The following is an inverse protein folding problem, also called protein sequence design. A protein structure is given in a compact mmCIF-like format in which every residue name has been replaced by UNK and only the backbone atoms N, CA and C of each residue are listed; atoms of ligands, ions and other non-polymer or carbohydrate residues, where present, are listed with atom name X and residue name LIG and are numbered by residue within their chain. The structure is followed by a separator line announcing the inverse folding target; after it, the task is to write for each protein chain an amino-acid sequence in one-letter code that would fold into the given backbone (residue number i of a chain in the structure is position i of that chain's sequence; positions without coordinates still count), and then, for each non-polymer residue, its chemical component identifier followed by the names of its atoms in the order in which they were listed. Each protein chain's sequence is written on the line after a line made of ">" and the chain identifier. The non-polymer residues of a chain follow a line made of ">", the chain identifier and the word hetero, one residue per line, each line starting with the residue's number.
data_IF_290224272868
#
_entry.id   IF_290224272868
#
_cell.length_a   1.000
_cell.length_b   1.000
_cell.length_c   1.000
_cell.angle_alpha   90.00
_cell.angle_beta   90.00
_cell.angle_gamma   90.00
#
_symmetry.space_group_name_H-M   'P 1'
#
loop_
_entity.id
_entity.type
_entity.pdbx_description
1 polymer ?
#
# COMPACT_ATOMS: atom_id res chain seq x y z
N UNK A 1 1.52 -1.27 -22.30
CA UNK A 1 3.10 0.01 -21.93
C UNK A 1 3.15 0.07 -20.78
N UNK A 2 4.18 -0.12 -20.38
CA UNK A 2 4.75 0.40 -19.02
C UNK A 2 4.04 1.59 -18.75
N UNK A 3 3.79 2.80 -19.41
CA UNK A 3 3.33 3.96 -18.59
C UNK A 3 1.67 3.62 -18.39
N UNK A 4 1.03 2.72 -18.99
CA UNK A 4 -0.13 2.71 -18.93
C UNK A 4 -0.25 1.92 -16.72
N UNK A 5 0.90 0.93 -17.07
CA UNK A 5 0.97 0.16 -15.91
C UNK A 5 1.28 0.87 -14.61
N UNK A 6 2.73 1.95 -14.77
CA UNK A 6 2.39 3.01 -14.02
C UNK A 6 1.15 3.67 -13.41
N UNK A 7 0.68 4.27 -14.73
CA UNK A 7 -0.53 5.08 -14.14
C UNK A 7 -1.66 4.26 -13.24
N UNK A 8 -1.99 3.12 -13.39
CA UNK A 8 -3.07 1.93 -13.08
C UNK A 8 -2.60 1.96 -11.54
N UNK A 9 -1.26 1.40 -11.09
CA UNK A 9 -0.71 1.31 -9.94
C UNK A 9 -0.32 2.46 -8.87
N UNK A 10 -0.35 4.00 -10.01
CA UNK A 10 -0.57 5.16 -9.16
C UNK A 10 -1.75 5.08 -8.53
N UNK A 11 -2.92 4.93 -9.29
CA UNK A 11 -4.30 5.38 -9.08
C UNK A 11 -4.66 4.36 -7.99
N UNK A 12 -4.81 3.08 -8.34
CA UNK A 12 -4.88 2.04 -7.17
C UNK A 12 -4.50 2.41 -5.92
N UNK A 13 -2.72 2.93 -5.78
CA UNK A 13 -2.01 2.95 -4.81
C UNK A 13 -2.84 4.31 -3.55
N UNK A 14 -3.02 5.40 -4.44
CA UNK A 14 -3.37 6.58 -3.71
C UNK A 14 -4.62 6.82 -3.88
N UNK A 15 -5.77 5.43 -4.01
CA UNK A 15 -7.14 5.35 -3.19
C UNK A 15 -6.42 4.17 -2.20
N UNK A 16 -6.24 3.34 -2.03
CA UNK A 16 -5.47 2.70 -0.81
C UNK A 16 -4.66 2.96 0.19
N UNK A 17 -4.11 4.27 -0.20
CA UNK A 17 -3.12 5.53 0.93
C UNK A 17 -4.34 6.46 1.21
N UNK A 18 -5.18 6.65 0.82
CA UNK A 18 -6.18 8.05 1.48
C UNK A 18 -7.10 6.91 2.05
N UNK A 19 -7.41 5.55 1.84
CA UNK A 19 -8.35 5.03 2.52
C UNK A 19 -7.73 4.30 4.15
N UNK A 20 -6.76 4.26 3.96
CA UNK A 20 -5.51 4.00 4.76
C UNK A 20 -5.76 5.20 6.03
N UNK A 21 -5.00 6.40 5.11
CA UNK A 21 -5.23 7.85 6.14
C UNK A 21 -5.77 8.00 7.01
N UNK A 22 -7.43 8.08 6.05
CA UNK A 22 -8.78 8.08 6.88
C UNK A 22 -9.27 6.81 7.70
N UNK A 23 -8.66 6.35 7.93
CA UNK A 23 -9.81 4.96 8.43
C UNK A 23 -9.11 3.81 8.43
N UNK A 24 -7.41 3.64 8.91
CA UNK A 24 -6.91 2.35 9.30
C UNK A 24 -7.33 1.44 9.67
N UNK A 25 -8.13 1.91 11.20
CA UNK A 25 -8.52 1.26 12.41
C UNK A 25 -9.24 -0.41 11.18
N UNK A 26 -10.42 0.37 10.52
CA UNK A 26 -11.26 -0.13 9.86
C UNK A 26 -10.78 -1.00 8.58
N UNK A 27 -9.86 -0.42 8.27
CA UNK A 27 -9.81 -1.09 6.55
C UNK A 27 -8.50 -1.99 7.35
N UNK A 28 -7.76 -2.12 8.22
CA UNK A 28 -6.61 -3.23 8.83
C UNK A 28 -7.79 -4.43 9.36
N UNK A 29 -9.07 -4.03 10.07
CA UNK A 29 -10.21 -5.00 10.61
C UNK A 29 -10.63 -5.84 9.16
N UNK A 30 -11.00 -4.50 8.40
CA UNK A 30 -11.77 -5.65 6.65
C UNK A 30 -10.54 -6.21 6.57
N UNK A 31 -9.36 -5.94 6.29
CA UNK A 31 -8.41 -6.54 5.76
C UNK A 31 -7.74 -8.12 6.42
N UNK A 32 -8.03 -8.70 7.71
CA UNK A 32 -8.15 -9.73 8.84
C UNK A 32 -9.61 -10.28 7.97
N UNK A 33 -11.04 -9.47 8.34
CA UNK A 33 -11.92 -11.16 7.47
C UNK A 33 -11.85 -11.38 6.19
N UNK A 34 -11.34 -10.45 5.38
CA UNK A 34 -11.38 -10.86 3.67
C UNK A 34 -10.02 -12.24 3.82
N UNK A 35 -8.64 -11.57 4.38
CA UNK A 35 -8.19 -12.40 4.30
C UNK A 35 -7.74 -14.02 5.06
N UNK A 36 -8.38 -13.91 6.64
CA UNK A 36 -8.38 -15.11 7.45
C UNK A 36 -9.60 -15.66 7.13
N UNK A 37 -9.71 -17.09 6.95
CA UNK A 37 -10.98 -17.56 7.41
C UNK A 37 -11.22 -18.56 8.75
N UNK A 38 -10.62 -17.75 9.60
CA UNK A 38 -10.20 -18.43 11.11
C UNK A 38 -10.11 -17.21 12.02
N UNK A 39 -10.01 -17.36 13.37
CA UNK A 39 -9.63 -16.15 14.26
C UNK A 39 -8.21 -16.00 15.26
N UNK A 40 -7.45 -16.82 14.21
CA UNK A 40 -5.85 -16.76 14.75
C UNK A 40 -4.99 -15.09 14.78
N UNK A 41 -6.10 -14.31 14.21
CA UNK A 41 -5.58 -12.73 14.13
C UNK A 41 -6.21 -12.05 15.28
N UNK A 42 -6.92 -12.75 16.08
CA UNK A 42 -7.38 -12.14 17.34
C UNK A 42 -6.46 -12.47 18.69
N UNK A 43 -5.41 -12.19 18.94
CA UNK A 43 -4.42 -12.14 19.52
C UNK A 43 -4.75 -12.05 21.28
N UNK A 44 -4.47 -12.43 22.59
CA UNK A 44 -4.22 -12.63 23.45
C UNK A 44 -2.88 -11.71 23.92
N UNK A 45 -2.72 -9.83 24.23
CA UNK A 45 -1.72 -9.75 24.49
C UNK A 45 -0.65 -10.02 25.62
N UNK A 46 -1.54 -10.69 26.57
CA UNK A 46 -0.91 -11.93 27.78
C UNK A 46 0.09 -13.06 27.47
N UNK A 47 -0.14 -13.42 26.07
CA UNK A 47 0.16 -14.96 25.26
C UNK A 47 1.14 -14.41 24.25
N UNK A 48 0.48 -14.40 23.41
CA UNK A 48 0.65 -13.43 21.77
C UNK A 48 1.94 -12.57 21.90
N UNK A 49 3.26 -12.87 21.74
CA UNK A 49 4.71 -11.87 21.29
C UNK A 49 3.94 -10.63 20.02
N UNK A 50 3.20 -11.74 18.86
CA UNK A 50 3.16 -11.28 17.60
C UNK A 50 2.26 -9.61 18.18
N UNK A 51 1.61 -9.10 18.85
CA UNK A 51 1.36 -7.78 18.95
C UNK A 51 2.57 -6.86 19.53
N UNK A 52 3.08 -7.37 20.50
CA UNK A 52 4.40 -6.57 21.03
C UNK A 52 5.24 -6.32 19.93
N UNK A 53 5.61 -7.32 18.88
CA UNK A 53 6.59 -7.13 18.04
C UNK A 53 6.10 -6.20 16.73
N UNK A 54 4.57 -6.39 16.50
CA UNK A 54 3.71 -5.52 15.36
C UNK A 54 2.45 -5.10 15.92
N UNK A 55 2.41 -3.88 16.76
CA UNK A 55 1.56 -3.15 17.33
C UNK A 55 0.78 -2.72 16.03
N UNK A 56 -0.37 -2.30 16.02
CA UNK A 56 -1.42 -1.52 14.88
C UNK A 56 -0.28 -0.93 14.34
N UNK A 57 -0.01 0.20 14.95
CA UNK A 57 0.68 1.01 14.55
C UNK A 57 1.82 1.36 13.43
N UNK A 58 2.04 -0.26 13.94
CA UNK A 58 3.69 -0.28 12.93
C UNK A 58 3.13 -1.05 11.57
N UNK A 59 1.98 -1.34 11.41
CA UNK A 59 1.14 -1.45 10.05
C UNK A 59 0.77 -0.49 9.42
N UNK A 60 0.12 0.33 10.01
CA UNK A 60 -0.31 1.89 9.80
C UNK A 60 0.83 2.82 9.09
N UNK A 61 2.47 2.42 9.92
CA UNK A 61 3.14 2.95 9.49
C UNK A 61 4.28 2.53 7.64
N UNK A 62 4.08 0.93 8.23
CA UNK A 62 4.90 0.09 6.79
C UNK A 62 3.53 0.34 5.67
N UNK A 63 2.58 0.54 6.30
CA UNK A 63 1.53 1.04 5.16
C UNK A 63 1.63 1.80 4.05
N UNK A 64 1.95 2.94 5.05
CA UNK A 64 2.64 4.54 4.42
C UNK A 64 4.10 4.00 3.86
N UNK A 65 4.96 4.00 4.37
CA UNK A 65 5.90 3.79 3.83
C UNK A 65 6.19 2.91 2.48
N UNK A 66 5.09 2.32 2.14
CA UNK A 66 5.10 0.81 0.82
C UNK A 66 4.45 1.94 0.24
N UNK A 67 3.38 2.64 0.24
CA UNK A 67 2.84 3.71 -0.22
C UNK A 67 3.31 4.81 -1.17
N UNK A 68 4.10 5.59 -0.31
CA UNK A 68 5.08 6.17 -0.33
C UNK A 68 5.74 5.76 -1.63
N UNK A 69 6.74 4.93 -1.15
CA UNK A 69 7.74 4.29 -2.07
C UNK A 69 6.96 4.11 -3.76
N UNK A 70 5.75 3.28 -3.34
CA UNK A 70 4.93 3.08 -5.13
C UNK A 70 4.53 3.76 -5.26
N UNK A 71 4.32 5.28 -4.98
CA UNK A 71 3.49 6.37 -5.47
C UNK A 71 4.92 6.90 -6.47
N UNK A 72 5.88 6.77 -5.89
CA UNK A 72 7.46 7.74 -6.47
C UNK A 72 7.65 6.47 -7.81
N UNK A 73 7.78 5.10 -7.83
CA UNK A 73 7.98 4.13 -8.51
C UNK A 73 6.63 4.50 -9.47
N UNK A 74 6.06 4.20 -9.54
CA UNK A 74 4.80 4.21 -10.57
C UNK A 74 4.72 5.79 -11.31
N UNK A 75 5.09 6.69 -10.76
CA UNK A 75 5.58 7.98 -11.26
C UNK A 75 6.09 8.04 -12.40
N UNK A 76 7.34 7.73 -11.74
CA UNK A 76 8.64 7.22 -12.52
C UNK A 76 7.70 6.99 -13.78
N UNK A 77 7.68 5.14 -14.04
CA UNK A 77 7.46 4.59 -14.98
C UNK A 77 5.96 4.88 -15.66
N UNK A 78 5.18 5.85 -15.27
CA UNK A 78 4.10 6.29 -15.91
C UNK A 78 4.43 7.62 -16.67
N UNK A 79 5.96 8.14 -16.31
CA UNK A 79 6.07 9.29 -17.24
C UNK A 79 7.24 8.98 -18.30
N UNK A 80 7.76 8.37 -17.96
CA UNK A 80 9.08 8.07 -18.54
C UNK A 80 8.66 7.30 -20.15
N UNK A 81 7.95 6.79 -20.62
CA UNK A 81 7.65 6.61 -22.19
C UNK A 81 7.05 7.86 -22.87
N UNK A 82 6.77 8.65 -22.23
CA UNK A 82 6.09 10.15 -22.81
C UNK A 82 7.61 10.91 -22.90
N UNK A 83 8.59 10.67 -21.78
CA UNK A 83 9.83 11.67 -21.53
C UNK A 83 10.83 10.91 -22.93
N UNK A 84 10.79 9.48 -23.00
CA UNK A 84 11.68 9.18 -24.20
C UNK A 84 11.22 9.47 -25.68
N UNK A 85 9.92 9.57 -25.46
CA UNK A 85 9.15 9.80 -27.17
C UNK A 85 9.49 11.34 -27.33
N UNK A 86 9.80 12.19 -25.84
CA UNK A 86 10.37 13.60 -26.86
C UNK A 86 11.56 13.94 -26.79
N UNK A 87 12.41 13.02 -26.36
CA UNK A 87 13.64 12.99 -26.62
C UNK A 87 14.06 12.31 -28.07
N UNK A 88 13.29 11.40 -28.47
CA UNK A 88 14.02 10.39 -29.54
C UNK A 88 12.57 11.12 -31.00
N UNK A 89 11.85 11.91 -30.81
CA UNK A 89 11.32 13.04 -31.78
C UNK A 89 12.32 14.35 -31.83
N UNK A 90 13.31 14.27 -31.22
CA UNK A 90 14.21 15.48 -31.72
C UNK A 90 15.66 14.66 -32.37
#
# INVERSE_FOLDING_TARGET
>A
SIGWGGKLTLSLTLVVGVMSFVGFQKLFLYFHLFSFSNDLWILDPTRDYLLMMFPEAFFFDATIYIALGTVIESAILGVMPRILRIFWKV
#
